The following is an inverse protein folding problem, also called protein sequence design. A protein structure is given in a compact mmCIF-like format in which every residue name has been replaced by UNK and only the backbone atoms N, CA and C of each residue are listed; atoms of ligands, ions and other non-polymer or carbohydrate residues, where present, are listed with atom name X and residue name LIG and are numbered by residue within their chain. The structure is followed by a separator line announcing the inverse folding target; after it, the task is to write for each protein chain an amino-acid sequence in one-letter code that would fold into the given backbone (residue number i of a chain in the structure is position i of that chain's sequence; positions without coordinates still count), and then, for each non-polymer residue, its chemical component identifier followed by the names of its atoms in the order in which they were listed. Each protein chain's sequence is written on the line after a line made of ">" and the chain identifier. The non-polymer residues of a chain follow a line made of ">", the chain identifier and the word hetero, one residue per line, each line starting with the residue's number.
data_IF_663669789627
#
_entry.id   IF_663669789627
#
_cell.length_a   1.000
_cell.length_b   1.000
_cell.length_c   1.000
_cell.angle_alpha   90.00
_cell.angle_beta   90.00
_cell.angle_gamma   90.00
#
_symmetry.space_group_name_H-M   'P 1'
#
loop_
_entity.id
_entity.type
_entity.pdbx_description
1 polymer ?
#
# COMPACT_ATOMS: atom_id res chain seq x y z
N UNK A 1 11.46 24.25 -64.67
CA UNK A 1 11.15 24.78 -63.64
C UNK A 1 10.49 23.88 -62.62
N UNK A 2 11.42 22.94 -61.50
CA UNK A 2 10.39 21.92 -61.04
C UNK A 2 10.14 22.56 -59.72
N UNK A 3 8.89 22.68 -59.47
CA UNK A 3 8.51 22.79 -58.22
C UNK A 3 8.51 21.32 -56.81
N UNK A 4 9.07 21.56 -56.48
CA UNK A 4 9.54 20.65 -55.21
C UNK A 4 8.32 20.70 -53.85
N UNK A 5 7.54 20.14 -54.31
CA UNK A 5 6.73 19.88 -52.81
C UNK A 5 7.42 20.04 -51.54
N UNK A 6 7.53 20.07 -50.31
CA UNK A 6 7.20 20.01 -48.69
C UNK A 6 7.07 18.51 -48.91
N UNK A 7 7.95 17.75 -47.85
CA UNK A 7 7.03 16.95 -47.03
C UNK A 7 5.92 17.06 -45.60
N UNK A 8 4.40 16.89 -46.08
CA UNK A 8 4.07 17.40 -44.76
C UNK A 8 4.32 16.71 -43.35
N UNK A 9 4.45 17.54 -42.93
CA UNK A 9 4.75 17.71 -41.36
C UNK A 9 4.02 16.27 -40.19
N UNK A 10 4.84 15.92 -39.83
CA UNK A 10 4.75 14.73 -38.88
C UNK A 10 3.75 14.87 -37.65
N UNK A 11 2.48 14.69 -37.89
CA UNK A 11 1.40 14.87 -36.57
C UNK A 11 2.09 14.65 -35.47
N UNK A 12 1.38 15.46 -34.21
CA UNK A 12 2.09 14.99 -33.22
C UNK A 12 2.52 13.69 -32.74
N UNK A 13 3.37 13.17 -31.86
CA UNK A 13 3.34 11.50 -31.30
C UNK A 13 1.76 11.29 -30.32
N UNK A 14 1.13 10.27 -30.42
CA UNK A 14 0.29 10.22 -29.76
C UNK A 14 1.08 10.01 -28.28
N UNK A 15 -0.25 10.64 -27.87
CA UNK A 15 -0.32 11.21 -26.41
C UNK A 15 0.29 9.65 -25.15
N UNK A 16 1.53 9.37 -25.18
CA UNK A 16 2.12 8.33 -24.29
C UNK A 16 1.44 8.45 -23.11
N UNK A 17 1.26 6.44 -23.10
CA UNK A 17 0.73 6.56 -21.82
C UNK A 17 0.95 7.03 -20.83
N UNK A 18 0.60 8.21 -20.13
CA UNK A 18 1.20 8.29 -18.72
C UNK A 18 1.74 7.46 -17.87
N UNK A 19 2.69 8.38 -17.12
CA UNK A 19 3.47 6.89 -16.27
C UNK A 19 2.30 6.98 -14.92
N UNK A 20 2.48 5.99 -14.49
CA UNK A 20 1.59 5.19 -13.57
C UNK A 20 2.31 4.82 -12.74
N UNK A 21 2.45 4.91 -11.07
CA UNK A 21 2.48 3.91 -10.45
C UNK A 21 1.32 3.57 -9.42
N UNK A 22 1.56 2.62 -8.76
CA UNK A 22 1.17 1.91 -7.56
C UNK A 22 1.23 1.70 -6.35
N UNK A 23 0.74 2.51 -5.31
CA UNK A 23 1.03 2.01 -4.07
C UNK A 23 0.44 1.30 -3.48
N UNK A 24 0.39 0.23 -2.86
CA UNK A 24 -0.35 -0.64 -1.69
C UNK A 24 0.65 -0.09 -0.74
N UNK A 25 -0.63 0.38 0.46
CA UNK A 25 -1.08 0.17 1.96
C UNK A 25 -1.30 -0.98 2.86
N UNK A 26 -0.26 -1.30 3.57
CA UNK A 26 -0.41 -2.90 3.97
C UNK A 26 -0.79 -1.94 6.00
N UNK A 27 -1.66 -2.05 6.59
CA UNK A 27 -1.60 -1.82 7.70
C UNK A 27 -1.48 -3.07 8.61
N UNK A 28 -0.39 -3.30 9.91
CA UNK A 28 0.19 -4.45 10.20
C UNK A 28 -1.58 -4.92 10.59
N UNK A 29 -1.54 -6.70 10.94
CA UNK A 29 -2.60 -7.17 11.16
C UNK A 29 -2.43 -7.17 12.81
N UNK A 30 -3.05 -7.70 13.61
CA UNK A 30 -4.04 -7.69 14.71
C UNK A 30 -3.20 -8.39 15.84
N UNK A 31 -2.52 -7.83 16.85
CA UNK A 31 -0.90 -8.06 17.33
C UNK A 31 -2.08 -8.59 18.51
N UNK A 32 -0.90 -9.06 19.84
CA UNK A 32 -1.41 -9.42 21.04
C UNK A 32 -1.45 -8.40 21.78
N UNK A 33 -2.24 -8.10 23.01
CA UNK A 33 -2.29 -6.94 23.80
C UNK A 33 -0.73 -6.57 24.34
N UNK A 34 -0.37 -8.03 24.86
CA UNK A 34 1.00 -7.48 25.77
C UNK A 34 1.74 -8.23 25.22
N UNK A 35 3.32 -8.17 25.87
CA UNK A 35 4.60 -8.91 25.36
C UNK A 35 5.36 -9.21 26.27
N UNK A 36 6.25 -10.16 26.84
CA UNK A 36 6.90 -10.38 27.80
C UNK A 36 8.20 -9.32 27.76
N UNK A 37 8.46 -8.63 27.25
CA UNK A 37 9.35 -7.64 26.86
C UNK A 37 9.09 -6.19 27.53
N UNK A 38 7.64 -5.70 27.64
CA UNK A 38 6.78 -4.80 27.99
C UNK A 38 7.15 -3.49 26.82
N UNK A 39 7.67 -4.14 25.82
CA UNK A 39 7.81 -2.86 24.74
C UNK A 39 6.74 -3.29 23.37
N UNK A 40 6.14 -2.05 23.40
CA UNK A 40 4.92 -1.93 21.90
C UNK A 40 5.75 -2.65 20.46
N UNK A 41 6.99 -2.36 20.88
CA UNK A 41 7.57 -2.49 19.59
C UNK A 41 7.85 -4.03 19.06
N UNK A 42 7.81 -4.79 20.16
CA UNK A 42 7.78 -6.20 20.03
C UNK A 42 6.71 -7.20 20.45
N UNK A 43 5.78 -6.23 20.12
CA UNK A 43 4.78 -7.10 20.25
C UNK A 43 4.26 -7.91 18.40
N UNK A 44 3.76 -9.35 18.86
CA UNK A 44 3.70 -10.27 17.88
C UNK A 44 2.52 -10.13 17.47
N UNK A 45 2.01 -10.88 16.35
CA UNK A 45 0.84 -10.97 16.06
C UNK A 45 -0.16 -12.09 16.72
N UNK A 46 -1.54 -12.12 17.34
CA UNK A 46 -2.12 -12.82 17.84
C UNK A 46 -2.75 -14.20 16.77
N UNK A 47 -3.45 -15.23 17.21
CA UNK A 47 -3.99 -15.78 16.50
C UNK A 47 -4.71 -16.03 15.30
N UNK A 48 -5.38 -14.48 15.60
CA UNK A 48 -6.77 -13.86 14.63
C UNK A 48 -5.67 -12.99 13.34
N UNK A 49 -4.99 -12.30 13.98
CA UNK A 49 -4.13 -11.62 12.94
C UNK A 49 -3.15 -11.93 11.91
N UNK A 50 -2.57 -13.11 12.62
CA UNK A 50 -1.70 -14.19 11.41
C UNK A 50 -2.99 -15.22 10.20
N UNK A 51 -3.94 -15.17 10.57
CA UNK A 51 -5.34 -15.72 9.62
C UNK A 51 -5.43 -14.84 8.63
N UNK A 52 -5.56 -13.28 9.36
CA UNK A 52 -5.60 -11.99 8.54
C UNK A 52 -5.32 -11.88 7.92
N UNK A 53 -3.54 -11.55 8.35
CA UNK A 53 -2.12 -11.87 7.30
C UNK A 53 -2.00 -12.86 6.37
N UNK A 54 -3.10 -14.28 6.05
CA UNK A 54 -2.42 -14.95 5.33
C UNK A 54 -3.64 -14.71 4.61
N UNK A 55 -4.78 -14.49 4.81
CA UNK A 55 -5.98 -14.07 3.77
C UNK A 55 -5.55 -12.91 2.85
N UNK A 56 -4.84 -11.86 3.73
CA UNK A 56 -4.20 -10.52 2.83
C UNK A 56 -3.27 -11.15 1.88
N UNK A 57 -2.44 -12.03 1.88
CA UNK A 57 -1.11 -12.38 1.64
C UNK A 57 -2.14 -12.96 0.23
N UNK A 58 -2.99 -13.55 0.34
CA UNK A 58 -3.68 -14.63 -1.19
C UNK A 58 -4.60 -13.77 -1.65
N UNK A 59 -5.26 -12.05 -1.14
CA UNK A 59 -5.84 -11.54 -1.80
C UNK A 59 -4.68 -10.17 -2.75
N UNK A 60 -3.59 -9.67 -1.95
CA UNK A 60 -2.69 -8.94 -2.74
C UNK A 60 -1.78 -9.98 -4.02
N UNK A 61 -1.80 -11.35 -4.25
CA UNK A 61 -1.81 -11.90 -5.16
C UNK A 61 -2.16 -12.11 -6.45
N UNK A 62 -3.17 -11.05 -6.44
CA UNK A 62 -4.49 -10.92 -7.33
C UNK A 62 -4.22 -9.30 -7.55
N UNK A 63 -3.67 -8.34 -7.09
CA UNK A 63 -3.39 -7.55 -7.30
C UNK A 63 -2.64 -6.87 -8.99
N UNK A 64 -3.37 -6.31 -9.46
CA UNK A 64 -2.62 -6.04 -10.75
C UNK A 64 -1.98 -4.39 -10.77
N UNK A 65 -0.69 -4.29 -11.55
CA UNK A 65 0.36 -5.05 -11.69
C UNK A 65 1.20 -5.60 -9.93
N UNK A 66 1.55 -6.80 -10.32
CA UNK A 66 2.05 -7.45 -9.13
C UNK A 66 3.09 -6.23 -8.47
N UNK A 67 3.12 -6.26 -7.49
CA UNK A 67 4.20 -5.64 -5.87
C UNK A 67 5.52 -6.00 -6.60
N UNK A 68 6.22 -5.01 -7.08
CA UNK A 68 7.85 -4.99 -7.44
C UNK A 68 8.68 -5.28 -6.21
N UNK A 69 8.36 -4.20 -5.44
CA UNK A 69 9.30 -3.93 -4.14
C UNK A 69 8.12 -3.77 -2.65
N UNK A 70 8.46 -4.47 -1.78
CA UNK A 70 7.62 -3.72 -0.10
C UNK A 70 9.02 -3.35 0.52
N UNK A 71 8.47 -2.17 1.28
CA UNK A 71 9.21 -1.26 2.43
C UNK A 71 8.27 -2.16 3.76
N UNK A 72 8.39 -2.47 4.37
CA UNK A 72 8.50 -2.53 6.01
C UNK A 72 8.80 -2.24 7.54
N UNK A 73 7.88 -1.76 8.06
CA UNK A 73 8.43 -1.12 9.27
C UNK A 73 9.01 -2.51 10.11
N UNK A 74 9.82 -2.21 10.58
CA UNK A 74 11.09 -3.18 11.37
C UNK A 74 9.64 -3.55 12.92
N UNK A 75 8.93 -2.75 13.52
CA UNK A 75 8.40 -3.64 14.53
C UNK A 75 7.82 -5.15 14.14
N UNK A 76 8.20 -5.88 15.27
CA UNK A 76 7.34 -7.48 15.02
C UNK A 76 6.07 -7.56 14.85
N UNK A 77 5.43 -7.17 14.91
CA UNK A 77 3.81 -7.20 13.94
C UNK A 77 3.71 -6.93 13.00
N UNK A 78 4.39 -6.16 12.71
CA UNK A 78 4.36 -5.63 11.23
C UNK A 78 5.37 -6.92 10.57
N UNK A 79 6.74 -6.89 10.62
CA UNK A 79 7.71 -8.37 10.23
C UNK A 79 6.60 -9.68 10.25
N UNK A 80 5.68 -9.86 10.92
CA UNK A 80 4.73 -11.44 10.98
C UNK A 80 4.20 -11.02 10.25
N UNK A 81 3.42 -9.39 9.93
CA UNK A 81 2.27 -9.76 8.84
C UNK A 81 2.72 -9.80 7.69
N UNK A 82 3.97 -9.41 7.23
CA UNK A 82 4.75 -9.30 6.03
C UNK A 82 5.62 -10.60 5.39
N UNK A 83 5.54 -11.27 6.40
CA UNK A 83 6.09 -12.27 6.69
C UNK A 83 5.13 -13.43 6.13
N UNK A 84 4.03 -13.30 6.42
CA UNK A 84 3.02 -14.82 6.48
C UNK A 84 2.25 -14.26 5.08
N UNK A 85 2.24 -12.54 4.57
CA UNK A 85 1.00 -12.35 3.75
C UNK A 85 1.93 -13.19 2.26
N UNK A 86 3.74 -12.73 2.34
CA UNK A 86 4.35 -13.05 1.12
C UNK A 86 4.28 -14.32 1.08
N UNK A 87 4.40 -15.41 2.27
CA UNK A 87 4.46 -16.22 2.16
C UNK A 87 3.00 -17.43 1.21
N UNK A 88 1.96 -16.65 2.26
CA UNK A 88 0.73 -16.76 1.55
C UNK A 88 0.60 -16.29 -0.29
N UNK A 89 1.06 -14.84 -0.76
CA UNK A 89 1.64 -14.69 -2.24
C UNK A 89 2.09 -15.86 -3.04
N UNK A 90 3.20 -16.21 -2.61
CA UNK A 90 4.02 -17.90 -2.80
C UNK A 90 4.25 -16.72 -4.23
N UNK A 91 4.56 -17.61 -5.63
CA UNK A 91 5.08 -16.65 -6.79
C UNK A 91 4.83 -15.01 -6.66
N UNK A 92 3.86 -14.79 -6.47
CA UNK A 92 3.07 -13.24 -7.13
C UNK A 92 3.58 -12.37 -5.65
N UNK A 93 5.04 -12.61 -4.95
CA UNK A 93 5.32 -12.06 -3.75
C UNK A 93 6.30 -10.86 -4.69
N UNK A 94 6.83 -9.86 -4.43
CA UNK A 94 8.00 -9.45 -4.33
C UNK A 94 8.83 -9.32 -3.98
N UNK A 95 10.16 -9.40 -5.12
CA UNK A 95 11.54 -9.87 -5.30
C UNK A 95 12.24 -9.21 -4.18
N UNK A 96 12.02 -7.95 -4.19
CA UNK A 96 12.60 -7.16 -3.17
C UNK A 96 12.19 -6.71 -1.96
N UNK A 97 12.56 -6.76 -0.73
CA UNK A 97 11.85 -6.05 0.53
C UNK A 97 13.21 -5.20 1.35
N UNK A 98 12.78 -4.27 1.82
CA UNK A 98 13.30 -3.50 2.84
C UNK A 98 12.60 -3.17 4.21
N UNK A 99 13.16 -3.27 4.99
CA UNK A 99 12.74 -3.42 6.55
C UNK A 99 13.41 -2.04 7.07
N UNK A 100 12.88 -1.05 7.39
CA UNK A 100 12.86 0.45 7.52
C UNK A 100 12.08 0.67 9.12
N UNK A 101 13.58 1.06 9.70
CA UNK A 101 12.85 1.57 11.50
C UNK A 101 12.05 2.56 11.19
N UNK A 102 12.22 3.35 10.29
CA UNK A 102 11.73 5.04 10.67
C UNK A 102 9.85 4.78 10.28
N UNK A 103 9.32 3.58 9.81
CA UNK A 103 7.95 3.28 9.67
C UNK A 103 7.42 2.89 10.85
N UNK A 104 8.12 2.94 12.05
CA UNK A 104 7.40 2.44 13.61
C UNK A 104 6.46 3.73 13.84
N UNK A 105 5.49 3.77 14.20
CA UNK A 105 4.05 5.01 14.32
C UNK A 105 4.64 5.78 13.57
N UNK A 106 5.07 6.05 12.29
CA UNK A 106 5.41 7.25 11.28
C UNK A 106 4.15 7.42 10.93
N UNK A 107 4.14 9.13 10.66
CA UNK A 107 3.27 10.38 10.29
C UNK A 107 3.54 10.45 8.47
N UNK A 108 2.30 10.44 7.95
CA UNK A 108 2.47 10.48 6.34
C UNK A 108 3.41 11.11 5.73
N UNK A 109 4.22 12.25 6.06
CA UNK A 109 5.72 12.39 5.45
C UNK A 109 6.13 11.80 6.00
N UNK A 110 6.88 11.14 7.10
CA UNK A 110 7.79 9.64 7.21
C UNK A 110 7.44 8.72 6.18
N UNK A 111 6.32 8.20 6.17
CA UNK A 111 5.61 7.15 5.48
C UNK A 111 5.92 7.55 3.45
N UNK A 112 5.69 8.74 2.88
CA UNK A 112 6.31 9.38 1.92
C UNK A 112 7.77 9.49 1.68
N UNK A 113 8.94 9.75 2.65
CA UNK A 113 10.10 9.96 2.73
C UNK A 113 10.73 9.01 2.36
N UNK A 114 10.40 7.37 2.80
CA UNK A 114 10.45 6.26 2.82
C UNK A 114 10.09 5.19 1.55
N UNK A 115 8.86 5.81 1.18
CA UNK A 115 8.70 5.48 -0.27
C UNK A 115 9.34 5.70 -1.33
N UNK A 116 9.89 7.27 -0.71
CA UNK A 116 10.91 8.30 -1.78
C UNK A 116 11.92 7.03 -2.02
N UNK A 117 12.89 6.63 -0.87
CA UNK A 117 14.04 6.84 -0.35
C UNK A 117 14.68 5.24 -1.14
N UNK A 118 13.56 4.35 -1.12
CA UNK A 118 13.36 2.93 -0.90
C UNK A 118 12.66 2.59 -2.39
N UNK A 119 11.79 3.66 -3.08
CA UNK A 119 10.77 3.36 -4.23
C UNK A 119 11.50 2.45 -5.32
N UNK A 120 12.58 3.73 -5.83
CA UNK A 120 14.19 3.26 -6.42
C UNK A 120 12.89 3.36 -8.18
N UNK A 121 13.16 2.56 -8.90
CA UNK A 121 12.33 2.37 -10.60
C UNK A 121 11.33 1.74 -10.37
N UNK A 122 11.04 0.90 -9.07
CA UNK A 122 9.55 0.26 -9.32
C UNK A 122 8.56 1.17 -9.53
N UNK A 123 7.96 0.01 -10.57
CA UNK A 123 6.23 1.12 -10.68
C UNK A 123 5.20 0.91 -9.79
N UNK A 124 5.39 -0.57 -8.61
CA UNK A 124 4.44 -0.90 -8.01
C UNK A 124 5.09 -0.82 -6.62
N UNK A 125 4.89 -0.17 -5.24
CA UNK A 125 5.73 -0.25 -4.03
C UNK A 125 4.68 -0.75 -3.14
N UNK A 126 4.68 -1.96 -1.76
CA UNK A 126 3.71 -1.66 -0.92
C UNK A 126 4.78 -1.54 0.32
N UNK A 127 3.83 -0.61 0.81
CA UNK A 127 4.51 0.12 2.48
C UNK A 127 2.92 -1.18 3.34
N UNK A 128 4.03 -1.71 4.16
CA UNK A 128 3.77 -2.01 5.84
C UNK A 128 3.91 -1.34 7.13
N UNK A 129 3.08 -0.69 7.06
CA UNK A 129 2.71 0.54 8.43
C UNK A 129 1.68 0.31 9.72
N UNK A 130 1.73 1.42 10.39
CA UNK A 130 0.90 1.35 11.06
C UNK A 130 -0.34 2.81 11.39
N UNK A 131 -0.97 2.63 11.55
CA UNK A 131 -1.93 3.77 11.76
C UNK A 131 -1.28 4.45 13.27
N UNK A 132 -2.28 5.98 12.99
CA UNK A 132 -2.91 6.79 12.27
C UNK A 132 -2.14 7.02 11.10
N UNK A 133 -0.73 6.95 10.85
CA UNK A 133 -0.11 7.44 9.72
C UNK A 133 -0.36 6.79 8.25
N UNK A 134 -0.67 5.62 8.09
CA UNK A 134 -1.66 5.30 7.09
C UNK A 134 -2.52 5.83 6.87
N UNK A 135 -3.30 5.84 7.49
CA UNK A 135 -4.79 6.01 7.40
C UNK A 135 -4.80 7.61 6.82
N UNK A 136 -4.09 8.13 7.64
CA UNK A 136 -3.64 10.28 7.38
C UNK A 136 -2.61 10.38 5.88
N UNK A 137 -2.41 9.25 5.38
CA UNK A 137 -1.61 8.82 4.16
C UNK A 137 -2.42 9.12 2.86
N UNK A 138 -3.62 7.72 3.22
CA UNK A 138 -4.46 7.59 2.25
C UNK A 138 -5.50 8.84 2.12
N UNK A 139 -5.80 9.58 2.93
CA UNK A 139 -6.46 10.53 2.81
C UNK A 139 -5.70 12.08 2.47
N UNK A 140 -4.53 11.82 2.80
CA UNK A 140 -3.52 13.03 1.90
C UNK A 140 -3.50 12.90 0.60
N UNK A 141 -3.42 11.79 0.01
CA UNK A 141 -2.98 11.37 -1.36
C UNK A 141 -4.53 11.61 -2.43
N UNK A 142 -5.71 11.06 -1.22
CA UNK A 142 -7.08 10.80 -2.28
C UNK A 142 -7.43 11.93 -1.80
N UNK A 143 -7.76 12.62 -3.31
CA UNK A 143 -8.64 13.76 -2.68
C UNK A 143 -10.47 13.86 -2.46
N UNK A 144 -10.43 14.67 -1.34
CA UNK A 144 -12.26 14.65 -0.59
C UNK A 144 -12.95 14.28 -2.18
N UNK A 145 -13.78 13.19 -2.30
CA UNK A 145 -15.06 13.02 -3.24
C UNK A 145 -15.99 12.46 -2.55
N UNK A 146 -17.23 13.53 -2.64
CA UNK A 146 -18.35 12.90 -1.64
C UNK A 146 -18.98 11.65 -2.36
N UNK A 147 -18.74 11.29 -3.59
CA UNK A 147 -18.85 10.13 -4.25
C UNK A 147 -18.35 8.88 -4.27
N UNK A 148 -16.89 8.95 -3.81
CA UNK A 148 -16.13 7.85 -3.61
C UNK A 148 -16.23 6.76 -2.12
N UNK A 149 -16.69 6.24 -2.50
CA UNK A 149 -17.34 5.35 -1.14
C UNK A 149 -16.38 4.25 -0.99
N UNK A 150 -15.08 4.30 -1.45
CA UNK A 150 -14.02 3.72 -0.56
C UNK A 150 -13.15 4.48 0.09
N UNK A 151 -12.54 5.52 0.02
CA UNK A 151 -12.19 6.99 0.76
C UNK A 151 -13.30 7.45 1.86
N UNK A 152 -14.39 7.35 1.95
CA UNK A 152 -15.49 7.47 3.19
C UNK A 152 -15.33 6.25 3.42
N UNK A 153 -14.70 4.73 3.28
CA UNK A 153 -14.79 3.32 4.07
C UNK A 153 -13.71 3.95 5.10
N UNK A 154 -12.55 3.68 4.18
CA UNK A 154 -10.70 3.88 4.74
C UNK A 154 -10.94 5.62 6.00
N UNK A 155 -11.78 6.37 5.66
CA UNK A 155 -12.50 7.72 7.26
C UNK A 155 -13.08 7.56 7.79
N UNK A 156 -13.86 6.30 8.22
CA UNK A 156 -14.36 5.77 8.85
C UNK A 156 -13.59 4.79 9.57
N UNK A 157 -12.48 3.71 9.27
CA UNK A 157 -11.78 3.66 9.65
C UNK A 157 -11.26 2.17 9.16
N UNK A 158 -9.62 2.27 8.65
CA UNK A 158 -8.46 1.73 8.71
C UNK A 158 -7.91 0.83 9.36
N UNK A 159 -8.88 -0.35 9.44
CA UNK A 159 -8.66 -1.40 10.73
C UNK A 159 -7.19 -1.79 10.51
N UNK A 160 -6.51 -2.85 11.65
CA UNK A 160 -5.52 -3.88 11.72
C UNK A 160 -5.80 -4.73 10.35
N UNK A 161 -4.87 -4.92 9.40
CA UNK A 161 -4.69 -5.56 8.50
C UNK A 161 -5.65 -5.32 7.53
N UNK A 162 -6.22 -3.96 7.22
CA UNK A 162 -6.64 -3.70 5.91
C UNK A 162 -5.58 -3.35 5.34
N UNK A 163 -5.91 -3.31 3.87
CA UNK A 163 -5.49 -2.87 2.50
C UNK A 163 -6.06 -2.04 1.86
N UNK A 164 -5.28 -1.00 1.52
CA UNK A 164 -5.79 -0.02 0.35
C UNK A 164 -4.75 0.25 -1.20
N UNK A 165 -5.23 0.21 -2.40
CA UNK A 165 -4.45 0.54 -3.32
C UNK A 165 -4.73 1.67 -3.74
N UNK A 166 -3.69 2.70 -4.38
CA UNK A 166 -3.54 3.88 -5.16
C UNK A 166 -3.10 3.74 -6.03
N UNK A 167 -3.63 4.45 -6.94
CA UNK A 167 -3.09 4.76 -8.31
C UNK A 167 -2.46 6.14 -8.76
N UNK A 168 -1.04 6.34 -8.75
CA UNK A 168 -0.91 7.81 -8.60
C UNK A 168 -0.05 8.30 -10.20
N UNK A 169 -1.06 9.16 -10.65
CA UNK A 169 0.19 10.19 -11.64
C UNK A 169 1.20 10.33 -11.75
N UNK A 170 1.93 9.87 -11.19
CA UNK A 170 3.51 10.34 -11.47
C UNK A 170 4.45 9.08 -12.32
N UNK A 171 5.39 10.02 -12.75
CA UNK A 171 6.44 9.15 -13.54
C UNK A 171 7.76 8.78 -12.42
N UNK A 172 8.22 9.02 -11.34
CA UNK A 172 8.86 8.90 -10.38
C UNK A 172 8.47 8.99 -8.70
N UNK A 173 8.89 8.08 -8.29
CA UNK A 173 8.72 8.59 -6.84
C UNK A 173 9.15 9.26 -5.66
N UNK A 174 9.85 10.29 -5.94
CA UNK A 174 10.47 11.64 -5.97
C UNK A 174 9.26 12.54 -6.07
N UNK A 175 8.14 12.30 -6.70
CA UNK A 175 7.13 13.33 -7.30
C UNK A 175 5.95 12.87 -6.19
N UNK A 176 5.79 12.23 -5.48
CA UNK A 176 5.06 11.38 -4.28
C UNK A 176 4.48 12.24 -3.19
N UNK A 177 5.36 13.01 -2.25
CA UNK A 177 4.97 14.75 -1.63
C UNK A 177 4.00 15.83 -2.44
N UNK A 178 3.89 15.46 -3.55
CA UNK A 178 3.29 16.82 -4.49
C UNK A 178 1.77 15.73 -5.12
N UNK A 179 1.86 14.26 -4.98
CA UNK A 179 0.81 13.68 -5.84
C UNK A 179 -0.32 13.36 -5.35
N UNK A 180 -1.51 13.57 -6.18
CA UNK A 180 -2.55 12.97 -5.80
C UNK A 180 -2.39 11.67 -6.34
N UNK A 181 -3.78 10.72 -5.83
CA UNK A 181 -4.15 9.73 -6.42
C UNK A 181 -5.76 9.30 -6.67
N UNK A 182 -5.78 8.41 -6.89
CA UNK A 182 -6.85 7.56 -7.09
C UNK A 182 -7.19 6.15 -5.91
N UNK A 183 -7.92 6.22 -4.84
CA UNK A 183 -8.37 4.51 -4.60
C UNK A 183 -9.07 3.81 -5.17
N UNK A 184 -8.46 2.91 -5.41
CA UNK A 184 -8.63 1.75 -6.57
C UNK A 184 -9.31 0.29 -6.38
N UNK A 185 -8.50 0.34 -4.94
CA UNK A 185 -9.42 -0.85 -3.70
C UNK A 185 -8.93 -0.77 -2.34
N UNK A 186 -10.16 -0.83 -1.55
CA UNK A 186 -9.81 -0.98 0.22
C UNK A 186 -10.35 -2.37 0.49
N UNK A 187 -9.39 -3.21 0.91
CA UNK A 187 -9.75 -4.57 1.16
C UNK A 187 -9.89 -4.77 2.82
N UNK A 188 -10.49 -5.11 3.80
CA UNK A 188 -10.22 -5.30 5.35
C UNK A 188 -10.68 -6.94 5.41
N UNK A 189 -9.94 -7.10 6.74
CA UNK A 189 -9.75 -8.83 6.62
C UNK A 189 -11.21 -9.40 6.77
N UNK A 190 -12.08 -9.00 7.56
CA UNK A 190 -13.66 -9.21 7.04
C UNK A 190 -14.60 -9.20 6.17
N UNK A 191 -13.52 -8.33 4.70
CA UNK A 191 -13.93 -8.49 3.43
C UNK A 191 -13.95 -9.79 2.39
N UNK A 192 -12.64 -10.54 3.67
CA UNK A 192 -11.94 -11.46 2.94
C UNK A 192 -12.62 -12.82 3.60
N UNK A 193 -12.98 -13.27 4.88
CA UNK A 193 -13.44 -14.20 5.75
C UNK A 193 -14.19 -12.86 6.71
N UNK A 194 -15.40 -13.36 7.10
CA UNK A 194 -16.54 -12.39 8.01
C UNK A 194 -16.39 -12.74 9.30
N UNK A 195 -15.18 -14.10 9.81
CA UNK A 195 -14.69 -14.49 10.95
C UNK A 195 -13.53 -14.13 11.71
N UNK A 196 -12.91 -12.91 10.42
CA UNK A 196 -11.64 -11.38 10.87
C UNK A 196 -12.07 -10.50 11.14
N UNK A 197 -13.50 -10.54 11.10
CA UNK A 197 -14.11 -9.16 11.33
C UNK A 197 -14.02 -9.14 13.28
N UNK A 198 -14.72 -7.87 13.84
CA UNK A 198 -14.83 -7.43 15.15
C UNK A 198 -15.97 -8.76 15.63
N UNK A 199 -15.18 -9.00 16.75
CA UNK A 199 -16.20 -9.68 17.71
C UNK A 199 -17.18 -9.40 18.37
N UNK A 200 -18.15 -9.19 17.65
CA UNK A 200 -19.85 -8.43 18.60
C UNK A 200 -20.09 -9.27 20.02
N UNK A 201 -19.85 -8.36 21.20
CA UNK A 201 -19.75 -8.96 22.73
C UNK A 201 -21.43 -9.35 22.68
N UNK A 202 -21.65 -10.80 22.49
CA UNK A 202 -23.14 -10.71 22.31
C UNK A 202 -23.55 -10.60 23.66
#
# INVERSE_FOLDING_TARGET
>A
MSDAALPAGAGPPPAGKRAVKVLGLLRHAKSEEHQPSGRDYDRGLNPKGRRAAAAMGRALARVEPPFERVVASAAARAQETIDIALDAMGRSAPVERVDDKKLYLADPGQLIDSAVEHGGNADSLLLVAHNPGLEELVLALVPADPEDRLRAIAEEKFPTGAFALIELDIADWSELPRARGRLIALTRPRDLDPALGPEYAG
#
